data_IF_095194998233
#
_entry.id   IF_095194998233
#
_cell.length_a   1.000
_cell.length_b   1.000
_cell.length_c   1.000
_cell.angle_alpha   90.00
_cell.angle_beta   90.00
_cell.angle_gamma   90.00
#
_symmetry.space_group_name_H-M   'P 1'
#
loop_
_entity.id
_entity.type
_entity.pdbx_description
1 polymer ?
#
# COMPACT_ATOMS: atom_id res chain seq x y z
N UNK A 1 -9.09 -26.41 63.12
CA UNK A 1 -8.80 -25.83 63.09
C UNK A 1 -7.21 -26.00 62.21
N UNK A 2 -7.02 -24.78 61.38
CA UNK A 2 -7.50 -23.96 60.41
C UNK A 2 -7.10 -24.34 59.04
N UNK A 3 -8.36 -24.32 57.74
CA UNK A 3 -7.66 -24.70 57.10
C UNK A 3 -7.27 -23.40 55.98
N UNK A 4 -5.69 -23.56 55.44
CA UNK A 4 -5.95 -22.45 54.88
C UNK A 4 -4.92 -22.84 53.38
N UNK A 5 -5.76 -22.22 52.56
CA UNK A 5 -5.85 -22.02 51.17
C UNK A 5 -4.49 -21.33 50.60
N UNK A 6 -3.76 -21.49 49.87
CA UNK A 6 -3.31 -20.56 48.98
C UNK A 6 -3.10 -21.63 47.56
N UNK A 7 -3.93 -20.88 46.70
CA UNK A 7 -3.48 -21.34 44.96
C UNK A 7 -2.27 -20.47 44.88
N UNK A 8 -1.48 -21.75 44.28
CA UNK A 8 -0.52 -20.53 43.23
C UNK A 8 -1.22 -20.10 41.68
N UNK A 9 -1.09 -18.98 41.63
CA UNK A 9 -1.96 -18.65 40.51
C UNK A 9 -0.77 -19.14 39.03
N UNK A 10 -1.73 -19.14 38.03
CA UNK A 10 -0.98 -19.28 36.92
C UNK A 10 0.08 -17.52 36.53
N UNK A 11 1.08 -17.60 36.46
CA UNK A 11 1.51 -16.27 35.77
C UNK A 11 2.13 -16.87 34.17
N UNK A 12 1.35 -16.35 33.73
CA UNK A 12 1.34 -15.94 32.05
C UNK A 12 2.45 -15.70 31.49
N UNK A 13 3.28 -16.97 30.77
CA UNK A 13 4.51 -16.34 29.79
C UNK A 13 4.24 -15.91 28.66
N UNK A 14 3.29 -14.49 28.37
CA UNK A 14 3.22 -13.85 27.43
C UNK A 14 4.64 -13.02 26.86
N UNK A 15 5.59 -13.89 26.49
CA UNK A 15 7.04 -13.49 26.20
C UNK A 15 6.60 -12.69 24.90
N UNK A 16 6.66 -11.53 24.68
CA UNK A 16 6.91 -10.57 24.18
C UNK A 16 7.06 -11.27 22.27
N UNK A 17 5.80 -10.94 21.47
CA UNK A 17 5.97 -10.25 20.51
C UNK A 17 6.34 -8.89 20.30
N UNK A 18 7.33 -8.18 20.64
CA UNK A 18 7.80 -7.08 20.29
C UNK A 18 9.16 -6.99 18.82
N UNK A 19 8.28 -8.10 18.19
CA UNK A 19 9.45 -7.85 16.59
C UNK A 19 8.64 -6.65 16.10
N UNK A 20 9.93 -5.87 15.51
CA UNK A 20 9.39 -4.62 15.00
C UNK A 20 9.09 -4.68 13.46
N UNK A 21 7.74 -5.54 13.33
CA UNK A 21 7.32 -6.18 11.97
C UNK A 21 6.31 -5.51 11.93
N UNK A 22 6.02 -4.74 10.34
CA UNK A 22 4.43 -4.41 10.23
C UNK A 22 3.82 -5.10 10.31
N UNK A 23 2.10 -4.23 11.19
CA UNK A 23 1.59 -4.69 11.50
C UNK A 23 0.45 -5.91 10.73
N UNK A 24 -0.06 -6.88 11.29
CA UNK A 24 -0.41 -8.05 10.22
C UNK A 24 -1.40 -7.23 9.21
N UNK A 25 -1.20 -7.73 7.80
CA UNK A 25 -2.22 -6.82 6.58
C UNK A 25 -3.58 -7.96 6.85
N UNK A 26 -4.42 -6.95 6.80
CA UNK A 26 -5.61 -7.45 6.39
C UNK A 26 -5.88 -8.68 5.12
N UNK A 27 -6.44 -9.75 4.85
CA UNK A 27 -6.35 -10.82 4.20
C UNK A 27 -7.39 -10.63 3.10
N UNK A 28 -7.11 -10.92 2.03
CA UNK A 28 -7.79 -10.22 0.59
C UNK A 28 -8.56 -11.33 0.31
N UNK A 29 -9.65 -11.61 -0.25
CA UNK A 29 -9.82 -12.88 -0.58
C UNK A 29 -10.77 -12.92 -2.23
N UNK A 30 -10.65 -11.66 -2.45
CA UNK A 30 -11.18 -11.51 -3.82
C UNK A 30 -10.62 -9.71 -4.21
N UNK A 31 -10.48 -9.71 -5.48
CA UNK A 31 -9.65 -8.31 -6.25
C UNK A 31 -11.26 -8.40 -7.11
N UNK A 32 -11.96 -6.94 -6.95
CA UNK A 32 -12.85 -6.02 -7.56
C UNK A 32 -11.88 -5.62 -8.50
N UNK A 33 -11.90 -5.66 -9.60
CA UNK A 33 -11.60 -4.80 -11.32
C UNK A 33 -12.18 -4.63 -12.24
N UNK A 34 -12.07 -2.73 -12.69
CA UNK A 34 -13.02 -2.47 -13.11
C UNK A 34 -11.91 -2.00 -14.99
N UNK A 35 -12.20 -2.45 -16.27
CA UNK A 35 -11.99 -2.34 -16.71
C UNK A 35 -12.23 -2.16 -18.32
N UNK A 36 -12.56 -1.25 -19.38
CA UNK A 36 -12.90 -1.15 -20.50
C UNK A 36 -14.47 -0.93 -20.30
N UNK A 37 -14.54 -0.35 -19.19
CA UNK A 37 -16.54 -0.55 -18.69
C UNK A 37 -16.74 -1.74 -18.25
N UNK A 38 -16.18 -3.05 -18.22
CA UNK A 38 -16.83 -3.95 -17.46
C UNK A 38 -15.94 -4.30 -16.02
N UNK A 39 -16.97 -4.54 -15.19
CA UNK A 39 -16.23 -4.69 -13.43
C UNK A 39 -16.93 -5.59 -13.16
N UNK A 40 -15.97 -6.57 -12.33
CA UNK A 40 -16.79 -7.33 -11.31
C UNK A 40 -15.12 -8.34 -10.51
N UNK A 41 -15.73 -9.61 -10.10
CA UNK A 41 -14.25 -10.07 -9.59
C UNK A 41 -13.51 -10.52 -10.43
N UNK A 42 -11.99 -10.67 -10.18
CA UNK A 42 -11.23 -10.70 -11.06
C UNK A 42 -10.70 -11.82 -11.59
N UNK A 43 -10.99 -12.95 -10.54
CA UNK A 43 -10.48 -14.18 -10.74
C UNK A 43 -11.58 -15.16 -11.44
N UNK A 44 -13.16 -14.76 -11.71
CA UNK A 44 -13.58 -15.26 -13.02
C UNK A 44 -13.66 -14.50 -14.54
N UNK A 45 -12.97 -13.81 -14.70
CA UNK A 45 -12.60 -12.70 -16.17
C UNK A 45 -10.85 -12.75 -16.48
N UNK A 46 -10.06 -13.13 -15.33
CA UNK A 46 -8.67 -13.04 -15.54
C UNK A 46 -7.73 -13.66 -15.23
N UNK A 47 -6.74 -13.68 -16.02
CA UNK A 47 -6.09 -14.59 -15.42
C UNK A 47 -4.71 -13.95 -14.98
N UNK A 48 -3.84 -14.40 -13.66
CA UNK A 48 -2.95 -13.55 -13.01
C UNK A 48 -1.70 -12.72 -13.89
N UNK A 49 -1.57 -13.51 -15.12
CA UNK A 49 -0.71 -12.50 -16.35
C UNK A 49 -1.55 -11.40 -16.39
N UNK A 50 -2.59 -11.30 -16.74
CA UNK A 50 -3.29 -10.00 -17.40
C UNK A 50 -3.86 -9.29 -16.62
N UNK A 51 -3.78 -9.37 -14.99
CA UNK A 51 -3.50 -8.57 -13.80
C UNK A 51 -2.22 -8.26 -13.84
N UNK A 52 -1.18 -8.94 -13.82
CA UNK A 52 0.05 -8.11 -13.58
C UNK A 52 0.37 -7.43 -15.15
N UNK A 53 0.21 -7.32 -16.02
CA UNK A 53 0.17 -6.41 -17.52
C UNK A 53 -0.83 -5.25 -17.38
N UNK A 54 -1.97 -5.68 -16.39
CA UNK A 54 -2.76 -4.28 -15.96
C UNK A 54 -2.48 -3.51 -15.18
N UNK A 55 -1.16 -4.40 -13.95
CA UNK A 55 -0.72 -3.45 -12.84
C UNK A 55 0.37 -2.59 -14.15
N UNK A 56 1.29 -3.33 -14.79
CA UNK A 56 2.53 -2.63 -15.11
C UNK A 56 1.80 -1.76 -15.96
N UNK A 57 0.66 -1.49 -16.90
CA UNK A 57 0.38 -0.51 -17.90
C UNK A 57 0.12 0.63 -17.35
N UNK A 58 -1.25 0.29 -16.44
CA UNK A 58 -0.89 1.64 -15.57
C UNK A 58 0.00 2.44 -14.91
N UNK A 59 1.04 1.83 -14.00
CA UNK A 59 1.75 2.29 -13.95
C UNK A 59 2.96 3.21 -14.80
N UNK A 60 3.02 1.75 -16.32
CA UNK A 60 3.69 3.07 -17.06
C UNK A 60 3.46 4.11 -17.71
N UNK A 61 1.92 4.23 -17.70
CA UNK A 61 1.15 5.14 -18.33
C UNK A 61 1.17 6.39 -17.50
N UNK A 62 1.37 6.31 -15.83
CA UNK A 62 1.08 7.09 -15.26
C UNK A 62 3.06 7.90 -14.73
N UNK A 63 4.01 6.94 -15.32
CA UNK A 63 5.46 7.54 -14.80
C UNK A 63 5.82 8.89 -15.49
N UNK A 64 7.09 9.13 -14.21
CA UNK A 64 6.47 10.91 -14.26
C UNK A 64 5.82 11.71 -13.43
N UNK A 65 4.48 10.76 -13.66
CA UNK A 65 3.31 11.69 -12.95
C UNK A 65 2.94 11.69 -11.35
N UNK A 66 2.83 12.76 -10.72
CA UNK A 66 2.24 12.57 -9.50
C UNK A 66 0.64 11.89 -9.32
N UNK A 67 0.78 11.20 -7.96
CA UNK A 67 -0.39 9.91 -7.45
C UNK A 67 -0.81 10.79 -6.58
N UNK A 68 -2.19 10.86 -6.14
CA UNK A 68 -2.61 10.77 -4.81
C UNK A 68 -2.58 9.62 -3.85
N UNK A 69 -2.63 9.89 -2.75
CA UNK A 69 -3.41 8.88 -1.74
C UNK A 69 -4.47 9.10 -1.20
N UNK A 70 -5.74 9.05 -1.30
CA UNK A 70 -6.81 9.29 -0.20
C UNK A 70 -7.45 8.13 0.40
N UNK A 71 -7.53 8.13 2.14
CA UNK A 71 -8.45 7.83 3.09
C UNK A 71 -9.85 7.48 2.39
N UNK A 72 -10.37 6.38 2.11
CA UNK A 72 -11.62 5.89 1.92
C UNK A 72 -11.62 4.49 3.15
N UNK A 73 -13.19 3.66 3.07
CA UNK A 73 -13.44 2.64 2.91
C UNK A 73 -13.58 1.81 2.29
N UNK A 74 -13.55 0.21 2.35
CA UNK A 74 -13.47 -0.51 1.03
C UNK A 74 -15.13 -0.80 0.23
N UNK A 75 -15.85 0.00 0.94
CA UNK A 75 -17.06 0.12 0.25
C UNK A 75 -17.61 1.19 -0.63
N UNK A 76 -16.57 2.67 -0.30
CA UNK A 76 -16.58 3.81 -1.02
C UNK A 76 -15.51 3.99 -2.32
N UNK A 77 -14.28 3.28 -2.13
CA UNK A 77 -13.83 3.08 -3.40
C UNK A 77 -13.61 4.49 -3.93
N UNK A 78 -13.16 5.52 -3.38
CA UNK A 78 -13.26 6.81 -3.90
C UNK A 78 -12.36 7.51 -3.11
N UNK A 79 -11.48 8.45 -4.00
CA UNK A 79 -11.24 9.73 -3.70
C UNK A 79 -12.06 11.39 -3.40
N UNK A 80 -13.22 10.78 -2.51
CA UNK A 80 -13.75 12.44 -2.92
C UNK A 80 -13.08 13.32 -1.62
N UNK A 81 -13.79 13.85 -0.83
CA UNK A 81 -13.01 15.08 -0.06
C UNK A 81 -12.60 14.40 1.35
N UNK A 82 -12.18 12.96 0.94
CA UNK A 82 -11.47 12.38 2.12
C UNK A 82 -10.17 12.60 1.88
N UNK A 83 -9.56 13.28 3.20
CA UNK A 83 -8.21 13.33 3.36
C UNK A 83 -7.14 12.41 3.01
N UNK A 84 -5.57 13.15 2.83
CA UNK A 84 -4.48 11.67 3.32
C UNK A 84 -5.27 10.47 3.97
N UNK A 85 -4.74 9.43 3.98
CA UNK A 85 -4.12 8.49 5.10
C UNK A 85 -2.98 8.82 6.13
N UNK A 86 -3.33 8.47 7.15
CA UNK A 86 -2.70 9.08 8.20
C UNK A 86 -2.64 8.38 9.11
N UNK A 87 -1.84 7.81 9.75
CA UNK A 87 -1.53 7.09 11.56
C UNK A 87 -0.84 7.92 12.37
N UNK A 88 -0.95 7.77 13.63
CA UNK A 88 -0.07 8.14 14.82
C UNK A 88 1.52 7.94 14.74
N UNK A 89 2.30 8.45 15.05
CA UNK A 89 3.64 8.73 15.18
C UNK A 89 4.62 9.10 16.00
N UNK A 90 5.30 8.58 16.55
CA UNK A 90 6.45 9.33 17.93
C UNK A 90 7.68 9.91 17.08
N UNK A 91 7.40 10.88 16.61
CA UNK A 91 9.09 11.66 16.35
C UNK A 91 9.58 11.99 17.42
N UNK A 92 10.97 11.36 18.21
CA UNK A 92 11.26 11.34 18.99
C UNK A 92 10.00 11.93 20.55
N UNK A 93 10.40 13.17 20.96
CA UNK A 93 9.35 13.37 21.87
C UNK A 93 8.14 13.62 21.67
N UNK A 94 8.26 14.41 20.17
CA UNK A 94 6.88 14.59 20.03
C UNK A 94 5.79 13.80 19.55
N UNK A 95 4.57 13.92 19.93
CA UNK A 95 3.36 12.75 19.24
C UNK A 95 2.96 13.86 18.07
N UNK A 96 2.38 12.84 17.06
CA UNK A 96 1.82 13.55 15.84
C UNK A 96 1.41 12.95 14.96
N UNK A 97 0.45 13.33 13.72
CA UNK A 97 -0.56 12.45 13.02
C UNK A 97 1.22 12.42 11.56
N UNK A 98 1.41 11.28 11.27
CA UNK A 98 2.01 11.36 10.13
C UNK A 98 0.98 10.78 8.44
N UNK A 99 0.92 11.49 7.46
CA UNK A 99 0.32 11.48 6.45
C UNK A 99 0.89 11.07 5.05
N UNK A 100 0.23 10.53 4.19
CA UNK A 100 0.76 10.00 3.06
C UNK A 100 -0.25 10.25 2.02
N UNK A 101 0.88 11.45 1.31
CA UNK A 101 -0.42 12.89 0.24
C UNK A 101 -0.54 12.18 -0.79
N UNK A 102 0.42 11.31 -1.29
CA UNK A 102 0.74 10.91 -2.55
C UNK A 102 2.37 10.72 -3.49
N UNK A 103 2.27 10.49 -4.14
CA UNK A 103 3.81 10.66 -4.46
C UNK A 103 3.91 11.19 -6.14
N UNK A 104 5.08 10.47 -6.84
CA UNK A 104 5.35 10.36 -8.30
C UNK A 104 6.21 8.80 -8.15
N UNK A 105 5.74 8.26 -9.29
CA UNK A 105 6.55 7.36 -9.83
C UNK A 105 7.51 7.25 -10.64
N UNK A 106 8.49 7.21 -10.19
CA UNK A 106 10.12 7.82 -11.60
C UNK A 106 10.69 6.72 -12.37
N UNK A 107 10.04 5.49 -11.76
CA UNK A 107 10.59 4.52 -12.85
C UNK A 107 9.16 3.33 -12.65
N UNK A 108 9.53 2.57 -14.11
CA UNK A 108 8.58 1.41 -13.94
C UNK A 108 8.94 0.26 -14.75
N UNK A 109 9.38 -0.90 -14.27
CA UNK A 109 9.62 -2.36 -14.90
C UNK A 109 8.93 -3.27 -14.99
N UNK A 110 8.86 -4.42 -15.94
CA UNK A 110 8.29 -5.67 -15.75
C UNK A 110 9.15 -6.91 -15.27
N UNK A 111 8.60 -7.46 -14.66
CA UNK A 111 9.60 -9.01 -14.25
C UNK A 111 8.52 -10.09 -14.77
N UNK A 112 8.54 -10.22 -16.02
CA UNK A 112 7.42 -11.08 -15.70
C UNK A 112 7.57 -12.52 -15.84
N UNK A 113 8.57 -12.74 -15.40
CA UNK A 113 8.90 -13.96 -14.53
C UNK A 113 8.99 -14.73 -13.66
N UNK A 114 9.57 -13.25 -12.96
CA UNK A 114 8.81 -13.11 -11.31
C UNK A 114 7.49 -13.26 -10.92
N UNK A 115 6.76 -12.55 -12.25
CA UNK A 115 5.31 -12.15 -12.00
C UNK A 115 5.26 -10.65 -10.55
N UNK A 116 6.44 -10.15 -11.35
CA UNK A 116 6.21 -8.69 -10.90
C UNK A 116 6.27 -7.27 -11.66
N UNK A 117 5.46 -6.58 -11.13
CA UNK A 117 6.06 -4.91 -11.51
C UNK A 117 7.50 -4.15 -10.38
N UNK A 118 8.11 -3.89 -11.25
CA UNK A 118 9.17 -3.18 -10.54
C UNK A 118 8.93 -1.57 -10.63
N UNK A 119 9.46 -0.93 -9.38
CA UNK A 119 8.95 0.51 -9.53
C UNK A 119 9.72 1.33 -8.63
N UNK A 120 10.18 2.48 -8.42
CA UNK A 120 10.65 3.57 -8.02
C UNK A 120 9.45 4.52 -7.45
N UNK A 121 9.22 4.41 -6.19
CA UNK A 121 8.40 5.60 -5.87
C UNK A 121 8.98 7.03 -5.08
N UNK A 122 8.58 7.90 -5.18
CA UNK A 122 8.92 9.23 -4.56
C UNK A 122 8.06 9.73 -4.07
N UNK A 123 7.48 8.64 -2.38
CA UNK A 123 6.54 9.31 -1.87
C UNK A 123 6.40 10.54 -1.19
N UNK A 124 5.22 11.25 -0.60
CA UNK A 124 5.13 12.49 -0.08
C UNK A 124 4.55 12.01 0.99
N UNK A 125 5.12 12.76 2.24
CA UNK A 125 4.48 12.31 3.67
C UNK A 125 4.90 13.82 4.41
N UNK A 126 4.12 14.16 5.02
CA UNK A 126 3.83 14.99 6.32
C UNK A 126 4.02 14.48 7.08
N UNK A 127 4.59 15.21 8.58
CA UNK A 127 4.08 15.08 9.87
C UNK A 127 3.43 16.19 10.88
N UNK A 128 2.68 16.60 11.06
CA UNK A 128 1.87 17.45 12.31
C UNK A 128 1.85 18.59 10.87
N UNK A 129 1.23 18.24 9.71
CA UNK A 129 1.46 18.93 8.17
C UNK A 129 3.09 19.69 7.83
N UNK A 130 4.12 19.22 8.45
CA UNK A 130 5.12 19.65 7.67
C UNK A 130 5.48 19.02 6.90
N UNK A 131 5.97 18.80 5.72
CA UNK A 131 6.54 18.09 4.50
C UNK A 131 7.27 17.77 5.29
N UNK A 132 7.83 16.28 5.10
CA UNK A 132 9.36 15.64 5.63
C UNK A 132 9.59 15.51 3.84
N UNK A 133 10.97 14.63 4.01
CA UNK A 133 11.83 15.01 3.06
C UNK A 133 12.07 13.46 3.02
N UNK A 134 11.98 12.21 2.02
CA UNK A 134 11.96 10.83 1.58
C UNK A 134 12.79 10.84 0.71
N UNK A 135 13.97 9.83 0.73
CA UNK A 135 14.28 9.84 -0.61
C UNK A 135 13.41 8.53 -1.60
N UNK A 136 13.85 8.13 -2.43
CA UNK A 136 13.27 7.17 -3.50
C UNK A 136 13.06 6.04 -3.22
N UNK A 137 12.08 5.49 -2.33
CA UNK A 137 11.89 3.66 -2.37
C UNK A 137 12.25 3.18 -3.84
N UNK A 138 13.34 3.17 -3.68
CA UNK A 138 14.15 1.94 -4.60
C UNK A 138 13.98 0.67 -4.36
N UNK A 139 13.38 -0.39 -5.79
CA UNK A 139 13.19 -1.85 -5.77
C UNK A 139 11.71 -2.21 -5.13
N UNK A 140 11.18 -1.18 -4.78
CA UNK A 140 9.35 -1.04 -4.38
C UNK A 140 8.43 -2.40 -5.74
N UNK A 141 7.77 -3.33 -5.20
CA UNK A 141 7.59 -3.99 -5.91
C UNK A 141 6.02 -4.55 -5.84
N UNK A 142 5.74 -4.52 -6.90
CA UNK A 142 3.91 -4.93 -7.13
C UNK A 142 4.07 -6.60 -7.31
N UNK A 143 3.77 -7.61 -6.56
CA UNK A 143 3.96 -8.98 -6.69
C UNK A 143 1.99 -9.02 -6.90
N UNK A 144 2.27 -10.13 -8.17
CA UNK A 144 0.97 -11.30 -8.58
C UNK A 144 0.92 -12.45 -8.72
N UNK A 145 0.49 -12.81 -7.20
CA UNK A 145 0.83 -14.38 -7.28
C UNK A 145 -0.90 -15.09 -7.69
N UNK A 146 -1.71 -14.39 -7.56
CA UNK A 146 -2.94 -14.65 -8.52
C UNK A 146 -3.83 -13.51 -8.78
N UNK A 147 -4.66 -14.10 -9.75
CA UNK A 147 -6.02 -12.88 -9.86
C UNK A 147 -6.19 -12.02 -8.72
N UNK A 148 -6.76 -12.75 -7.78
CA UNK A 148 -7.23 -12.37 -6.40
C UNK A 148 -5.93 -11.69 -5.20
N UNK A 149 -4.52 -12.01 -5.92
CA UNK A 149 -3.68 -12.14 -4.39
C UNK A 149 -2.74 -11.26 -4.86
N UNK A 150 -2.48 -9.93 -5.05
CA UNK A 150 -1.89 -9.21 -5.12
C UNK A 150 -1.23 -8.09 -4.13
N UNK A 151 0.10 -7.76 -4.38
CA UNK A 151 0.61 -6.69 -3.00
C UNK A 151 1.64 -5.66 -3.68
N UNK A 152 1.49 -4.89 -3.25
CA UNK A 152 2.38 -3.48 -3.54
C UNK A 152 3.00 -3.44 -2.04
N UNK A 153 4.12 -3.53 -2.18
CA UNK A 153 5.55 -3.27 -1.41
C UNK A 153 6.38 -2.50 -1.90
N UNK A 154 6.85 -1.48 -0.92
CA UNK A 154 7.59 -0.28 -1.29
C UNK A 154 9.05 -0.77 -0.23
N UNK A 155 10.25 -0.64 -1.24
CA UNK A 155 11.50 -0.94 -0.68
C UNK A 155 11.58 0.25 0.24
N UNK A 156 12.63 0.17 1.23
CA UNK A 156 12.43 0.80 2.44
C UNK A 156 13.36 2.07 2.28
N UNK A 157 12.49 3.21 2.71
CA UNK A 157 12.66 4.24 2.18
C UNK A 157 13.20 5.42 3.53
N UNK A 158 14.23 5.89 3.42
CA UNK A 158 14.80 7.02 4.51
C UNK A 158 14.04 8.28 4.03
N UNK A 159 13.41 8.80 5.23
CA UNK A 159 12.79 10.05 5.73
C UNK A 159 13.72 10.65 6.43
N UNK A 160 13.29 12.15 6.32
CA UNK A 160 14.10 12.81 7.57
C UNK A 160 12.49 14.05 7.95
N UNK A 161 12.09 13.82 8.70
CA UNK A 161 11.00 14.32 8.96
C UNK A 161 11.48 15.65 9.89
N UNK A 162 11.86 17.08 9.54
CA UNK A 162 12.26 17.95 10.00
C UNK A 162 11.88 18.38 11.27
N UNK A 163 12.35 18.03 12.39
CA UNK A 163 12.29 18.45 14.01
C UNK A 163 11.90 17.26 14.54
N UNK A 164 11.72 15.71 14.11
CA UNK A 164 10.85 14.76 14.15
C UNK A 164 12.39 13.85 14.64
N UNK A 165 13.43 14.15 13.67
CA UNK A 165 14.45 13.50 12.79
C UNK A 165 14.78 12.52 12.21
N UNK A 166 15.25 11.52 11.55
CA UNK A 166 15.66 10.84 10.94
C UNK A 166 14.76 9.16 10.98
N UNK A 167 14.06 8.63 10.21
CA UNK A 167 13.55 7.18 10.37
C UNK A 167 13.16 6.69 8.70
N UNK A 168 13.71 5.39 9.31
CA UNK A 168 13.10 4.32 7.95
C UNK A 168 11.74 4.34 7.61
N UNK A 169 11.19 4.38 6.47
CA UNK A 169 9.63 3.77 6.45
C UNK A 169 9.58 2.35 5.93
N UNK A 170 8.65 1.58 5.98
CA UNK A 170 8.17 0.73 5.38
C UNK A 170 6.62 0.56 5.22
N UNK A 171 6.15 0.47 3.78
CA UNK A 171 5.01 0.27 3.55
C UNK A 171 4.26 -1.05 2.22
N UNK A 172 3.32 -1.24 2.87
CA UNK A 172 2.73 -2.60 2.17
C UNK A 172 1.52 -2.62 1.55
N UNK A 173 0.81 -2.65 1.19
CA UNK A 173 -0.73 -2.53 0.60
C UNK A 173 -1.07 -3.94 -0.17
N UNK A 174 -1.98 -4.50 0.48
CA UNK A 174 -2.75 -5.66 -0.09
C UNK A 174 -4.03 -5.54 -0.69
N UNK A 175 -3.67 -5.30 -1.98
CA UNK A 175 -4.95 -4.85 -3.49
C UNK A 175 -5.41 -5.39 -3.29
N UNK A 176 -7.65 -5.39 -3.14
CA UNK A 176 -8.78 -5.50 -3.28
C UNK A 176 -9.65 -4.63 -4.23
N UNK A 177 -9.08 -3.60 -4.68
CA UNK A 177 -10.29 -3.02 -5.76
C UNK A 177 -8.67 -2.51 -6.60
N UNK A 178 -9.06 -2.74 -8.22
CA UNK A 178 -8.46 -2.09 -9.35
C UNK A 178 -8.96 -1.59 -10.45
N UNK A 179 -9.36 -0.21 -10.65
CA UNK A 179 -10.60 0.05 -11.68
C UNK A 179 -9.64 1.33 -12.78
N UNK A 180 -9.15 0.56 -13.74
CA UNK A 180 -8.43 1.18 -14.56
C UNK A 180 -9.03 2.43 -15.30
N UNK A 181 -9.87 1.99 -15.63
CA UNK A 181 -11.27 3.04 -16.28
C UNK A 181 -11.17 4.48 -15.50
N UNK A 182 -11.02 4.30 -13.94
CA UNK A 182 -10.62 5.63 -13.50
C UNK A 182 -9.02 5.94 -12.88
N UNK A 183 -8.27 5.21 -13.38
CA UNK A 183 -6.75 4.91 -12.84
C UNK A 183 -6.90 5.01 -11.05
N UNK A 184 -7.29 3.94 -10.40
CA UNK A 184 -7.25 3.61 -8.95
C UNK A 184 -6.82 2.24 -8.99
N UNK A 185 -6.20 2.09 -7.86
CA UNK A 185 -5.85 0.96 -7.06
C UNK A 185 -6.32 1.01 -5.50
N UNK A 186 -7.03 0.62 -5.20
CA UNK A 186 -7.18 -0.01 -3.66
C UNK A 186 -6.80 -0.93 -2.80
N UNK A 187 -6.50 -0.48 -1.19
CA UNK A 187 -6.33 -1.83 -0.82
C UNK A 187 -6.03 -1.53 0.68
N UNK A 188 -5.77 -2.44 1.49
CA UNK A 188 -5.23 -2.48 2.93
C UNK A 188 -3.76 -1.96 2.89
N UNK A 189 -4.14 -1.06 3.41
CA UNK A 189 -2.61 -0.77 3.48
C UNK A 189 -1.91 -1.17 5.44
N UNK A 190 -0.66 -0.98 5.26
CA UNK A 190 0.29 -1.25 6.63
C UNK A 190 1.16 -0.30 6.21
N UNK A 191 1.48 0.68 7.24
CA UNK A 191 2.73 1.77 7.09
C UNK A 191 3.59 1.35 8.68
N UNK A 192 5.25 1.54 8.13
CA UNK A 192 5.66 1.67 9.37
C UNK A 192 6.54 1.95 10.01
N UNK A 193 7.52 2.92 10.78
CA UNK A 193 8.52 3.58 10.91
C UNK A 193 9.34 3.60 12.26
N UNK A 194 10.67 3.42 11.77
CA UNK A 194 11.81 3.26 12.80
C UNK A 194 13.05 4.48 12.72
N UNK A 195 13.51 4.44 14.15
CA UNK A 195 14.51 5.25 13.89
C UNK A 195 14.54 6.07 15.21
N UNK A 196 15.06 7.65 14.82
CA UNK A 196 14.53 8.85 15.64
C UNK A 196 13.14 8.93 16.31
N UNK A 197 12.30 8.33 15.89
CA UNK A 197 10.52 8.17 16.02
C UNK A 197 10.15 6.64 15.92
N UNK A 198 9.07 6.56 16.35
CA UNK A 198 8.47 5.06 16.05
C UNK A 198 6.99 5.24 15.44
N UNK A 199 6.39 4.62 14.77
CA UNK A 199 5.04 4.53 14.19
C UNK A 199 4.47 3.12 13.51
N UNK A 200 3.23 2.79 14.01
CA UNK A 200 2.72 1.99 13.28
C UNK A 200 1.14 2.30 12.75
N UNK A 201 0.80 2.22 11.32
CA UNK A 201 -0.83 2.06 11.04
C UNK A 201 -1.25 1.04 10.08
N UNK A 202 -2.67 0.92 10.32
CA UNK A 202 -3.27 0.03 9.43
C UNK A 202 -4.17 1.09 8.67
N UNK A 203 -4.83 0.83 7.55
CA UNK A 203 -6.13 1.23 7.06
C UNK A 203 -6.09 0.90 5.79
N UNK A 204 -7.47 1.57 5.15
CA UNK A 204 -7.47 1.47 3.44
C UNK A 204 -7.83 2.72 2.88
N UNK A 205 -6.75 2.98 1.72
CA UNK A 205 -6.91 3.37 1.06
C UNK A 205 -7.19 3.71 -0.81
N UNK A 206 -7.51 4.55 -1.25
CA UNK A 206 -7.19 4.07 -2.93
C UNK A 206 -6.10 5.00 -2.98
N UNK A 207 -4.74 4.57 -4.36
CA UNK A 207 -3.70 4.97 -4.81
C UNK A 207 -4.72 5.80 -6.10
N UNK A 208 -4.53 7.40 -6.36
CA UNK A 208 -5.29 7.89 -7.24
C UNK A 208 -4.57 8.33 -8.51
N UNK A 209 -4.41 7.22 -9.69
CA UNK A 209 -2.93 8.02 -10.50
C UNK A 209 -3.98 9.43 -11.79
N UNK A 210 -3.02 10.36 -12.01
CA UNK A 210 -3.50 11.29 -12.47
C UNK A 210 -4.45 10.81 -13.90
N UNK A 211 -3.79 9.76 -15.01
CA UNK A 211 -4.23 9.15 -16.13
C UNK A 211 -4.43 8.01 -16.30
N UNK A 212 -6.14 7.60 -16.02
CA UNK A 212 -6.91 6.29 -16.21
C UNK A 212 -6.45 5.84 -17.59
N UNK A 213 -6.99 4.55 -17.89
CA UNK A 213 -6.70 3.67 -19.08
C UNK A 213 -7.35 4.13 -19.45
N UNK A 214 -7.26 4.10 -21.67
CA UNK A 214 -7.97 4.34 -22.44
C UNK A 214 -9.44 3.42 -22.09
N UNK A 215 -11.00 3.75 -22.77
CA UNK A 215 -11.87 2.80 -22.74
C UNK A 215 -11.47 2.53 -23.95
N UNK A 216 -12.28 0.89 -24.09
CA UNK A 216 -12.94 0.30 -25.28
C UNK A 216 -12.01 -0.56 -25.78
N UNK A 217 -10.58 -1.07 -25.27
CA UNK A 217 -10.02 -1.67 -25.62
C UNK A 217 -9.38 -2.24 -24.35
N UNK A 218 -9.03 -3.47 -24.24
CA UNK A 218 -8.54 -4.44 -23.65
C UNK A 218 -6.74 -4.45 -23.66
N UNK A 219 -6.30 -3.71 -23.66
CA UNK A 219 -5.20 -3.59 -23.69
C UNK A 219 -3.59 -3.68 -22.73
N UNK A 220 -4.65 -4.79 -22.16
CA UNK A 220 -3.27 -5.90 -21.35
C UNK A 220 -3.84 -7.42 -21.56
N UNK A 221 -5.03 -7.55 -22.00
CA UNK A 221 -5.49 -8.51 -22.98
C UNK A 221 -4.37 -8.52 -23.99
N UNK A 222 -2.79 -9.78 -24.23
CA UNK A 222 -2.42 -9.75 -25.40
C UNK A 222 -3.11 -9.46 -27.21
N UNK A 223 -3.25 -8.77 -27.61
CA UNK A 223 -3.63 -9.47 -28.72
C UNK A 223 -2.86 -10.67 -29.16
N UNK A 224 -4.14 -11.58 -29.24
CA UNK A 224 -3.33 -12.78 -29.69
C UNK A 224 -2.40 -12.46 -30.95
N UNK A 225 -0.98 -13.02 -30.70
CA UNK A 225 0.04 -13.34 -31.63
C UNK A 225 -0.63 -13.92 -32.81
N UNK A 226 -0.45 -13.50 -34.03
CA UNK A 226 -1.14 -14.10 -35.35
C UNK A 226 -0.65 -15.08 -35.82
#
# INVERSE_FOLDING_TARGET
MVRWRRAVVFVAVVLAAGCAGLPELHKVSEVYFCAAGQCGPASQARSADEVLRAMYQLYKQNEGKDFKHCSTTPAERSCGDAGAPCHFVMGGPIPGMGCGTGGQLKAVGLDAAGRRVLATFNEQFTFIGVPGVCQDSANSTTTVTSADEITVNHGEYYCNWSGAGNMVATFVMAVDYIDLDKGRIGGYWAHAVAGTGSGRGTGYAIVQFPVAMPKGENWFKASAAP
#
